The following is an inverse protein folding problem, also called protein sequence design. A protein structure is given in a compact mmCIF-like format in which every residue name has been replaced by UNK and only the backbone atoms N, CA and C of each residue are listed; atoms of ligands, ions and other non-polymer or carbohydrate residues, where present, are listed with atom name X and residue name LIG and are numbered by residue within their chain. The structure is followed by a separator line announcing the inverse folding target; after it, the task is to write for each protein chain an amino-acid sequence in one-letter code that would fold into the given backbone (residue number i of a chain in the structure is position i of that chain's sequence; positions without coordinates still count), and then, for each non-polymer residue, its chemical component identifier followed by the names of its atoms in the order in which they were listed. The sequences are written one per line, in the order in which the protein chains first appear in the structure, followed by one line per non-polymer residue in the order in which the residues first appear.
data_IF_314287082863
#
_entry.id   IF_314287082863
#
_cell.length_a   1.000
_cell.length_b   1.000
_cell.length_c   1.000
_cell.angle_alpha   90.00
_cell.angle_beta   90.00
_cell.angle_gamma   90.00
#
_symmetry.space_group_name_H-M   'P 1'
#
loop_
_entity.id
_entity.type
_entity.pdbx_description
1 polymer ?
#
# COMPACT_ATOMS: atom_id res chain seq x y z
N UNK A 1 -20.48 14.15 -5.09
CA UNK A 1 -20.02 12.45 -4.57
C UNK A 1 -18.80 11.95 -4.74
N UNK A 2 -17.79 13.40 -4.96
CA UNK A 2 -16.53 12.21 -5.20
C UNK A 2 -15.00 13.35 -4.67
N UNK A 3 -15.29 13.58 -2.95
CA UNK A 3 -14.03 13.47 -1.92
C UNK A 3 -13.79 12.20 -2.28
N UNK A 4 -14.01 11.02 -2.93
CA UNK A 4 -13.20 10.55 -3.70
C UNK A 4 -12.13 9.36 -3.38
N UNK A 5 -12.74 7.80 -3.98
CA UNK A 5 -12.10 6.69 -3.83
C UNK A 5 -10.63 6.85 -3.43
N UNK A 6 -9.69 8.16 -3.99
CA UNK A 6 -8.42 8.70 -4.22
C UNK A 6 -8.59 8.74 -2.69
N UNK A 7 -8.95 9.36 -1.97
CA UNK A 7 -8.89 10.15 -0.69
C UNK A 7 -8.68 9.20 0.65
N UNK A 8 -10.07 7.61 0.44
CA UNK A 8 -9.86 7.10 1.14
C UNK A 8 -8.54 6.07 1.08
N UNK A 9 -8.34 5.67 -0.15
CA UNK A 9 -6.77 5.11 -0.33
C UNK A 9 -5.42 5.93 -0.14
N UNK A 10 -5.54 7.19 0.04
CA UNK A 10 -4.74 7.99 0.59
C UNK A 10 -4.52 8.12 1.91
N UNK A 11 -6.10 7.96 2.93
CA UNK A 11 -5.50 7.68 4.00
C UNK A 11 -5.29 5.99 4.85
N UNK A 12 -5.69 5.38 3.75
CA UNK A 12 -5.47 3.84 4.07
C UNK A 12 -4.01 3.64 3.53
N UNK A 13 -2.81 4.04 2.83
CA UNK A 13 -1.61 4.44 2.64
C UNK A 13 -0.88 4.91 3.92
N UNK A 14 -2.01 6.06 4.21
CA UNK A 14 -0.62 6.35 5.19
C UNK A 14 -0.91 6.13 6.24
N UNK A 15 -1.74 5.45 6.99
CA UNK A 15 -2.00 4.63 7.95
C UNK A 15 -1.30 3.47 8.01
N UNK A 16 -0.54 2.66 6.88
CA UNK A 16 0.03 1.66 6.73
C UNK A 16 1.37 1.94 7.54
N UNK A 17 2.28 0.31 8.14
CA UNK A 17 3.13 0.73 9.50
C UNK A 17 4.26 1.29 8.64
N UNK A 18 5.22 2.33 8.78
CA UNK A 18 6.16 3.19 8.28
C UNK A 18 7.13 2.04 7.19
N UNK A 19 7.83 1.18 7.61
CA UNK A 19 8.52 0.30 6.91
C UNK A 19 7.30 0.23 5.17
N UNK A 20 6.16 -0.42 5.59
CA UNK A 20 5.35 -1.12 4.91
C UNK A 20 4.92 0.40 3.76
N UNK A 21 4.80 1.56 4.12
CA UNK A 21 4.43 2.33 3.44
C UNK A 21 5.26 2.44 2.67
N UNK A 22 6.19 2.65 2.65
CA UNK A 22 8.00 2.83 2.00
C UNK A 22 8.53 2.00 0.95
N UNK A 23 8.03 0.92 1.56
CA UNK A 23 8.36 -0.15 0.40
C UNK A 23 6.78 0.05 -0.37
N UNK A 24 5.85 0.23 -0.34
CA UNK A 24 4.92 -0.09 -0.78
C UNK A 24 4.53 1.27 -2.27
N UNK A 25 4.97 2.42 -1.89
CA UNK A 25 5.15 3.64 -2.51
C UNK A 25 6.24 3.54 -3.40
N UNK A 26 7.46 3.08 -3.61
CA UNK A 26 8.66 2.40 -3.91
C UNK A 26 8.00 1.47 -5.29
N UNK A 27 7.21 0.54 -4.87
CA UNK A 27 6.71 -0.22 -5.80
C UNK A 27 6.06 0.13 -6.46
N UNK A 28 4.92 1.01 -6.52
CA UNK A 28 3.61 1.42 -6.90
C UNK A 28 3.33 2.53 -7.44
N UNK A 29 4.61 3.97 -7.22
CA UNK A 29 4.62 5.11 -7.28
C UNK A 29 5.63 5.61 -8.34
N UNK A 30 6.68 4.88 -7.74
CA UNK A 30 8.58 5.04 -8.12
C UNK A 30 8.75 3.62 -9.27
N UNK A 31 7.36 2.80 -9.57
CA UNK A 31 7.45 1.80 -10.11
C UNK A 31 8.69 0.64 -9.77
N UNK A 32 9.46 0.67 -9.17
CA UNK A 32 10.81 -0.29 -8.64
C UNK A 32 10.42 -1.63 -8.79
N UNK A 33 11.12 -2.48 -9.24
CA UNK A 33 10.89 -3.94 -9.03
C UNK A 33 11.32 -4.54 -7.31
N UNK A 34 10.75 -5.76 -7.26
CA UNK A 34 10.97 -5.66 -6.01
C UNK A 34 12.46 -6.27 -5.36
N UNK A 35 12.89 -6.16 -6.73
CA UNK A 35 14.81 -6.71 -5.86
C UNK A 35 15.32 -4.92 -6.14
N UNK A 36 15.09 -4.06 -6.99
CA UNK A 36 15.57 -2.29 -5.98
C UNK A 36 14.66 -2.15 -5.14
N UNK A 37 13.59 -2.48 -4.79
CA UNK A 37 13.05 -2.33 -3.24
C UNK A 37 13.82 -2.82 -2.38
N UNK A 38 13.63 -4.63 -2.69
CA UNK A 38 15.20 -4.72 -1.55
C UNK A 38 16.47 -4.22 -1.44
N UNK A 39 17.43 -4.46 -2.96
CA UNK A 39 18.14 -3.33 -2.65
C UNK A 39 18.01 -1.91 -1.58
N UNK A 40 17.50 -0.81 -2.04
CA UNK A 40 16.99 0.00 -1.25
C UNK A 40 16.92 0.18 0.11
N UNK A 41 16.02 -0.69 0.60
CA UNK A 41 15.70 -0.62 1.79
C UNK A 41 16.17 -2.14 2.76
N UNK A 42 17.44 -2.46 2.27
CA UNK A 42 18.23 -3.42 2.86
C UNK A 42 17.13 -4.92 3.18
N UNK A 43 16.28 -5.03 2.69
CA UNK A 43 15.70 -6.30 2.66
C UNK A 43 16.19 -7.29 1.90
N UNK A 44 15.29 -8.43 1.65
CA UNK A 44 15.08 -9.73 0.90
C UNK A 44 13.30 -9.19 0.01
N UNK A 45 13.98 -9.72 -1.53
CA UNK A 45 12.50 -9.57 -2.26
C UNK A 45 11.24 -10.65 -2.02
N UNK A 46 11.46 -12.08 -0.93
CA UNK A 46 10.73 -12.23 -0.43
C UNK A 46 9.83 -11.26 0.30
N UNK A 47 10.98 -10.53 1.28
CA UNK A 47 9.82 -9.75 2.37
C UNK A 47 9.19 -8.55 1.56
N UNK A 48 9.67 -8.04 0.43
CA UNK A 48 9.13 -6.82 -0.23
C UNK A 48 7.89 -7.21 -0.72
N UNK A 49 7.73 -8.54 -1.05
CA UNK A 49 6.46 -8.89 -1.66
C UNK A 49 4.82 -9.27 -0.67
N UNK A 50 5.84 -9.78 0.38
CA UNK A 50 5.10 -10.21 1.56
C UNK A 50 4.71 -8.63 2.19
N UNK A 51 5.22 -7.55 2.24
CA UNK A 51 4.89 -6.05 2.47
C UNK A 51 4.00 -5.40 1.74
N UNK A 52 4.06 -5.85 0.26
CA UNK A 52 3.07 -5.65 -0.55
C UNK A 52 2.19 -6.01 -0.62
N UNK A 53 1.74 -7.31 -0.10
CA UNK A 53 0.73 -8.65 -0.14
C UNK A 53 -0.50 -7.66 1.37
N UNK A 54 0.31 -7.74 2.03
CA UNK A 54 -0.25 -7.06 3.61
C UNK A 54 -0.46 -5.58 3.29
N UNK A 55 0.06 -4.75 2.17
CA UNK A 55 -0.64 -3.26 2.15
C UNK A 55 -1.45 -3.39 1.10
N UNK A 56 -1.73 -4.55 -0.04
CA UNK A 56 -2.85 -4.47 -1.05
C UNK A 56 -4.41 -5.11 0.35
N UNK A 57 -4.02 -6.27 0.71
CA UNK A 57 -4.75 -6.96 1.42
C UNK A 57 -5.56 -5.56 2.76
N UNK A 58 -4.54 -4.69 3.35
CA UNK A 58 -5.36 -3.39 3.97
C UNK A 58 -6.44 -2.24 3.40
N UNK A 59 -5.41 -1.80 2.15
CA UNK A 59 -5.90 -1.19 1.19
C UNK A 59 -7.15 -1.57 1.35
N UNK A 60 -7.40 -2.55 0.39
CA UNK A 60 -8.72 -3.37 -0.32
C UNK A 60 -9.78 -3.10 1.15
N UNK A 61 -9.26 -3.68 2.27
CA UNK A 61 -10.55 -3.63 3.35
C UNK A 61 -11.10 -2.23 4.16
N UNK A 62 -9.86 -1.39 3.87
CA UNK A 62 -10.59 0.02 3.93
C UNK A 62 -11.53 0.35 2.78
N UNK A 63 -11.32 0.36 2.00
CA UNK A 63 -12.03 0.20 0.73
C UNK A 63 -13.42 -0.01 0.90
N UNK A 64 -13.41 -1.44 0.91
CA UNK A 64 -14.59 -2.20 1.22
C UNK A 64 -15.76 -1.64 2.65
N UNK A 65 -15.12 -1.48 3.55
CA UNK A 65 -15.12 -0.73 4.47
C UNK A 65 -16.13 0.72 4.37
N UNK A 66 -15.52 1.60 3.38
CA UNK A 66 -16.17 2.51 3.35
C UNK A 66 -17.42 2.18 2.72
N UNK A 67 -17.46 1.58 1.79
CA UNK A 67 -18.16 1.31 0.25
C UNK A 67 -19.09 0.69 1.27
N UNK A 68 -19.48 -0.05 2.22
CA UNK A 68 -20.74 -1.27 2.72
C UNK A 68 -21.30 0.51 3.71
N UNK A 69 -20.54 0.86 4.42
CA UNK A 69 -21.08 2.29 5.34
C UNK A 69 -21.40 3.30 4.45
N UNK A 70 -21.28 3.60 3.17
CA UNK A 70 -22.12 4.08 2.19
C UNK A 70 -23.47 3.89 1.40
N UNK A 71 -23.94 2.64 1.78
CA UNK A 71 -24.89 2.01 1.17
C UNK A 71 -25.83 1.60 2.45
#
# INVERSE_FOLDING_TARGET
MGRSVLSLLIRAIECLPRQRRAIFLAARVEQLSAQEVACRYGVTPAKVRNELRKAHAYCEQELLHAHAGAS
#
